data_IF_279649685132
#
_entry.id   IF_279649685132
#
_cell.length_a   1.000
_cell.length_b   1.000
_cell.length_c   1.000
_cell.angle_alpha   90.00
_cell.angle_beta   90.00
_cell.angle_gamma   90.00
#
_symmetry.space_group_name_H-M   'P 1'
#
loop_
_entity.id
_entity.type
_entity.pdbx_description
1 polymer ?
#
# COMPACT_ATOMS: atom_id res chain seq x y z
N UNK A 1 -22.56 50.02 -7.68
CA UNK A 1 -23.20 49.52 -6.09
C UNK A 1 -24.52 48.61 -6.81
N UNK A 2 -23.93 47.24 -6.84
CA UNK A 2 -22.86 46.01 -6.51
C UNK A 2 -23.72 44.67 -7.13
N UNK A 3 -23.23 44.40 -8.08
CA UNK A 3 -23.62 43.22 -9.02
C UNK A 3 -22.86 42.05 -7.93
N UNK A 4 -23.88 40.97 -7.91
CA UNK A 4 -23.20 39.85 -6.83
C UNK A 4 -23.15 39.17 -7.91
N UNK A 5 -22.27 38.37 -8.25
CA UNK A 5 -21.76 36.84 -9.37
C UNK A 5 -22.91 35.98 -8.12
N UNK A 6 -23.23 35.14 -9.19
CA UNK A 6 -24.13 33.88 -8.11
C UNK A 6 -23.08 33.04 -8.14
N UNK A 7 -23.16 32.20 -7.25
CA UNK A 7 -22.71 30.66 -6.95
C UNK A 7 -21.88 30.00 -8.17
N UNK A 8 -21.08 30.34 -8.68
CA UNK A 8 -20.12 29.40 -9.66
C UNK A 8 -20.57 28.34 -8.63
N UNK A 9 -21.51 27.12 -8.96
CA UNK A 9 -21.00 25.06 -8.67
C UNK A 9 -20.02 25.15 -9.46
N UNK A 10 -18.77 24.84 -8.87
CA UNK A 10 -17.73 24.05 -8.68
C UNK A 10 -17.81 22.74 -9.43
N UNK A 11 -18.02 22.55 -10.83
CA UNK A 11 -18.29 21.15 -11.73
C UNK A 11 -16.97 21.09 -10.53
N UNK A 12 -17.33 20.07 -10.09
CA UNK A 12 -16.76 18.65 -9.27
C UNK A 12 -16.29 17.28 -10.20
N UNK A 13 -15.54 17.91 -11.67
CA UNK A 13 -15.36 16.25 -11.98
C UNK A 13 -15.29 15.09 -11.46
N UNK A 14 -16.68 14.70 -11.77
CA UNK A 14 -16.74 13.32 -11.45
C UNK A 14 -15.77 11.80 -11.88
N UNK A 15 -14.60 12.33 -12.34
CA UNK A 15 -13.76 11.13 -12.46
C UNK A 15 -13.00 10.55 -11.17
N UNK A 16 -13.20 9.88 -10.76
CA UNK A 16 -12.63 9.28 -9.70
C UNK A 16 -11.20 9.00 -10.42
N UNK A 17 -10.35 9.27 -9.48
CA UNK A 17 -9.09 9.34 -9.70
C UNK A 17 -7.96 8.11 -10.44
N UNK A 18 -9.27 7.01 -10.00
CA UNK A 18 -8.53 5.63 -10.26
C UNK A 18 -9.42 4.75 -11.81
N UNK A 19 -9.84 5.99 -12.07
CA UNK A 19 -10.73 5.17 -13.53
C UNK A 19 -9.50 5.30 -14.83
N UNK A 20 -8.82 6.57 -14.58
CA UNK A 20 -7.24 6.78 -15.72
C UNK A 20 -6.43 5.29 -15.64
N UNK A 21 -6.07 5.12 -14.26
CA UNK A 21 -5.70 3.98 -13.82
C UNK A 21 -5.85 2.20 -14.69
N UNK A 22 -7.34 1.91 -14.59
CA UNK A 22 -8.22 1.05 -14.94
C UNK A 22 -7.99 1.33 -16.80
N UNK A 23 -8.36 2.10 -17.29
CA UNK A 23 -8.27 2.31 -18.43
C UNK A 23 -6.78 2.34 -18.96
N UNK A 24 -5.94 2.00 -18.16
CA UNK A 24 -4.31 1.85 -19.05
C UNK A 24 -4.31 0.76 -18.87
N UNK A 25 -4.59 -0.24 -18.32
CA UNK A 25 -4.85 -1.54 -17.91
C UNK A 25 -5.35 -2.16 -18.77
N UNK A 26 -6.57 -1.67 -19.39
CA UNK A 26 -7.34 -2.37 -20.74
C UNK A 26 -6.49 -2.91 -21.83
N UNK A 27 -5.60 -2.37 -22.44
CA UNK A 27 -4.37 -2.82 -23.93
C UNK A 27 -4.13 -4.18 -23.19
N UNK A 28 -3.75 -4.16 -21.91
CA UNK A 28 -2.69 -4.93 -21.45
C UNK A 28 -3.33 -6.56 -21.15
N UNK A 29 -5.18 -6.54 -20.45
CA UNK A 29 -6.07 -8.01 -20.93
C UNK A 29 -6.42 -7.70 -22.15
N UNK A 30 -6.43 -6.99 -23.22
CA UNK A 30 -6.69 -7.33 -24.06
C UNK A 30 -5.51 -8.68 -25.06
N UNK A 31 -4.59 -8.52 -24.44
CA UNK A 31 -2.90 -9.64 -24.69
C UNK A 31 -3.17 -10.95 -24.01
N UNK A 32 -4.43 -11.13 -22.93
CA UNK A 32 -4.35 -12.29 -21.94
C UNK A 32 -5.41 -13.14 -22.79
N UNK A 33 -5.32 -14.55 -22.92
CA UNK A 33 -6.22 -15.46 -23.13
C UNK A 33 -7.84 -15.44 -22.53
N UNK A 34 -8.60 -15.47 -23.14
CA UNK A 34 -9.77 -15.66 -22.09
C UNK A 34 -10.16 -16.68 -21.31
N UNK A 35 -10.83 -16.78 -20.58
CA UNK A 35 -10.42 -17.96 -19.49
C UNK A 35 -8.98 -17.53 -18.11
N UNK A 36 -8.26 -16.87 -18.61
CA UNK A 36 -6.95 -16.42 -17.96
C UNK A 36 -7.41 -16.02 -16.30
N UNK A 37 -6.58 -16.94 -15.80
CA UNK A 37 -6.60 -16.13 -14.18
C UNK A 37 -5.80 -15.14 -13.96
N UNK A 38 -6.54 -13.86 -13.38
CA UNK A 38 -6.65 -12.79 -13.28
C UNK A 38 -6.02 -12.57 -11.85
N UNK A 39 -5.21 -12.45 -11.31
CA UNK A 39 -4.78 -11.67 -10.00
C UNK A 39 -4.46 -10.07 -10.27
N UNK A 40 -5.15 -9.28 -8.87
CA UNK A 40 -4.55 -7.42 -9.25
C UNK A 40 -4.51 -7.19 -8.13
N UNK A 41 -3.22 -6.45 -8.00
CA UNK A 41 -2.58 -5.98 -7.21
C UNK A 41 -2.64 -4.11 -7.31
N UNK A 42 -3.08 -3.62 -6.09
CA UNK A 42 -3.54 -2.98 -5.87
C UNK A 42 -2.59 -1.76 -5.34
N UNK A 43 -2.23 -0.68 -6.12
CA UNK A 43 -1.26 0.58 -5.60
C UNK A 43 -1.45 0.48 -4.03
N UNK A 44 -0.62 0.80 -3.06
CA UNK A 44 -0.68 1.37 -2.09
C UNK A 44 -1.94 3.01 -2.19
N UNK A 45 -1.72 3.73 -2.93
CA UNK A 45 -2.21 4.96 -2.80
C UNK A 45 -3.94 4.99 -2.62
N UNK A 46 -4.36 3.88 -3.28
CA UNK A 46 -6.17 3.53 -2.92
C UNK A 46 -6.38 2.82 -2.13
N UNK A 47 -5.44 2.48 -1.13
CA UNK A 47 -5.75 1.51 -0.25
C UNK A 47 -5.43 2.10 1.60
N UNK A 48 -6.16 1.99 2.26
CA UNK A 48 -6.04 2.67 3.66
C UNK A 48 -5.61 1.73 4.49
N UNK A 49 -4.46 1.62 5.60
CA UNK A 49 -4.27 0.32 6.39
C UNK A 49 -4.50 0.86 7.29
N UNK A 50 -4.95 -0.26 8.32
CA UNK A 50 -4.43 0.10 9.85
C UNK A 50 -4.05 -1.29 10.47
N UNK A 51 -3.49 -0.90 11.46
CA UNK A 51 -3.09 -2.04 12.57
C UNK A 51 -4.38 -2.13 13.68
N UNK A 52 -5.14 -3.25 13.98
CA UNK A 52 -6.23 -3.18 15.08
C UNK A 52 -5.42 -4.10 16.13
N UNK A 53 -5.52 -4.20 17.32
CA UNK A 53 -5.29 -4.93 18.60
C UNK A 53 -6.19 -6.52 17.78
N UNK A 54 -5.22 -7.17 18.20
CA UNK A 54 -5.33 -8.51 17.57
C UNK A 54 -6.59 -9.05 18.96
N UNK A 55 -7.74 -9.40 18.19
CA UNK A 55 -8.84 -10.31 19.44
C UNK A 55 -8.24 -11.27 19.05
N UNK A 56 -8.93 -11.79 20.51
CA UNK A 56 -8.93 -13.61 20.85
C UNK A 56 -9.30 -14.34 19.87
N UNK A 57 -9.09 -15.08 19.88
CA UNK A 57 -9.13 -16.36 18.67
C UNK A 57 -10.45 -16.86 18.83
N UNK A 58 -10.95 -16.86 20.18
CA UNK A 58 -12.73 -17.30 20.23
C UNK A 58 -13.73 -16.04 20.02
N UNK A 59 -12.82 -15.00 19.33
CA UNK A 59 -13.94 -13.69 18.72
C UNK A 59 -14.53 -14.11 17.40
N UNK A 60 -15.32 -14.03 17.11
CA UNK A 60 -15.91 -13.98 15.22
C UNK A 60 -15.00 -13.01 14.47
N UNK A 61 -14.84 -13.48 13.55
CA UNK A 61 -14.54 -12.40 12.28
C UNK A 61 -15.10 -11.47 12.01
N UNK A 62 -16.46 -11.53 12.01
CA UNK A 62 -17.66 -10.08 12.04
C UNK A 62 -17.15 -8.97 13.72
N UNK A 63 -16.89 -9.53 14.50
CA UNK A 63 -16.61 -8.41 15.65
C UNK A 63 -15.28 -8.31 15.04
N UNK A 64 -13.88 -8.59 14.51
CA UNK A 64 -12.93 -7.38 14.15
C UNK A 64 -13.65 -6.85 12.98
N UNK A 65 -14.23 -6.93 12.18
CA UNK A 65 -14.33 -6.39 10.91
C UNK A 65 -15.63 -5.38 11.74
N UNK A 66 -15.75 -5.06 12.45
CA UNK A 66 -16.78 -4.44 13.07
C UNK A 66 -15.76 -3.29 13.57
N UNK A 67 -14.55 -3.47 14.69
CA UNK A 67 -13.94 -2.96 14.93
C UNK A 67 -12.77 -2.71 13.85
N UNK A 68 -12.39 -2.74 13.03
CA UNK A 68 -11.82 -2.16 11.65
C UNK A 68 -12.64 -1.25 10.93
N UNK A 69 -14.12 -1.59 10.77
CA UNK A 69 -14.54 -0.42 9.82
C UNK A 69 -14.79 0.92 11.28
N UNK A 70 -15.51 0.68 12.31
CA UNK A 70 -15.38 1.82 13.34
C UNK A 70 -14.00 2.52 13.33
N UNK A 71 -12.29 1.99 13.31
CA UNK A 71 -11.47 2.83 13.36
C UNK A 71 -10.84 3.31 12.01
N UNK A 72 -11.63 3.04 11.28
CA UNK A 72 -11.74 3.40 9.56
C UNK A 72 -12.44 4.46 9.23
N UNK A 73 -14.02 4.48 9.77
CA UNK A 73 -14.77 5.50 10.15
C UNK A 73 -14.33 7.01 11.18
N UNK A 74 -13.84 6.55 12.21
CA UNK A 74 -13.57 7.08 12.52
C UNK A 74 -12.12 8.29 12.50
N UNK A 75 -11.38 7.90 11.53
CA UNK A 75 -9.92 8.28 10.69
C UNK A 75 -10.48 8.91 9.60
N UNK A 76 -11.22 8.66 8.57
CA UNK A 76 -11.90 8.80 7.15
C UNK A 76 -13.67 9.41 7.26
N UNK A 77 -14.02 9.09 8.02
CA UNK A 77 -15.53 9.79 7.88
C UNK A 77 -16.55 8.54 7.66
N UNK A 78 -17.70 9.42 7.07
CA UNK A 78 -18.74 8.95 6.29
C UNK A 78 -18.16 7.95 4.69
N UNK A 79 -16.95 8.52 4.19
CA UNK A 79 -16.28 7.54 3.22
C UNK A 79 -16.23 6.36 3.21
N UNK A 80 -15.24 6.04 4.65
CA UNK A 80 -15.14 4.68 4.53
C UNK A 80 -16.67 4.00 5.11
N UNK A 81 -17.73 4.43 5.09
CA UNK A 81 -19.13 3.25 5.66
C UNK A 81 -18.70 2.62 4.44
N UNK A 82 -19.18 2.78 3.01
CA UNK A 82 -18.74 2.11 1.82
C UNK A 82 -17.74 1.05 1.68
N UNK A 83 -16.80 1.40 2.18
CA UNK A 83 -15.80 0.67 1.89
C UNK A 83 -15.56 -1.11 2.17
N UNK A 84 -14.41 -1.55 1.25
CA UNK A 84 -14.42 -2.88 1.73
C UNK A 84 -13.10 -3.46 2.18
N UNK A 85 -13.58 -3.85 3.26
CA UNK A 85 -12.55 -3.71 4.60
C UNK A 85 -12.19 -5.15 4.70
N UNK A 86 -10.85 -6.17 3.83
CA UNK A 86 -10.35 -7.52 4.58
C UNK A 86 -9.51 -7.13 5.45
N UNK A 87 -9.13 -8.20 6.45
CA UNK A 87 -7.91 -8.31 7.66
C UNK A 87 -7.31 -9.60 7.28
N UNK A 88 -5.89 -9.79 7.79
CA UNK A 88 -5.50 -10.77 8.25
C UNK A 88 -6.55 -12.20 8.78
N UNK A 89 -6.49 -13.13 8.53
CA UNK A 89 -6.91 -14.33 8.70
C UNK A 89 -6.78 -14.66 9.96
N UNK A 90 -4.64 -15.10 10.44
CA UNK A 90 -4.41 -15.41 11.49
C UNK A 90 -3.38 -14.11 11.94
N UNK A 91 -4.04 -13.53 12.81
CA UNK A 91 -2.89 -12.46 13.28
C UNK A 91 -1.78 -13.28 13.87
N UNK A 92 -0.85 -12.31 14.17
CA UNK A 92 0.81 -13.19 15.02
C UNK A 92 1.02 -11.95 15.54
N UNK A 93 1.49 -12.43 17.04
CA UNK A 93 1.87 -10.97 17.99
C UNK A 93 0.27 -10.37 18.43
N UNK A 94 0.17 -9.14 19.12
CA UNK A 94 -0.74 -8.16 19.61
C UNK A 94 -1.30 -7.38 18.54
N UNK A 95 -1.30 -7.49 16.89
CA UNK A 95 -1.86 -6.92 16.44
C UNK A 95 -2.23 -7.24 15.16
N UNK A 96 -3.38 -7.23 14.54
CA UNK A 96 -4.04 -7.92 13.35
C UNK A 96 -3.77 -6.65 11.94
N UNK A 97 -3.21 -6.98 10.93
CA UNK A 97 -3.54 -6.04 9.55
C UNK A 97 -4.93 -6.07 9.20
N UNK A 98 -5.07 -4.94 8.86
CA UNK A 98 -6.80 -4.45 8.19
C UNK A 98 -6.05 -3.24 6.96
N UNK A 99 -6.49 -3.46 5.99
CA UNK A 99 -6.82 -3.27 4.58
C UNK A 99 -8.18 -2.66 4.49
N UNK A 100 -8.49 -1.41 3.68
CA UNK A 100 -9.65 -0.88 3.29
C UNK A 100 -9.44 -0.21 2.11
N UNK A 101 -10.84 -0.37 0.66
CA UNK A 101 -10.20 -0.33 -0.43
C UNK A 101 -11.98 0.64 -0.67
N UNK A 102 -12.21 1.06 -1.34
CA UNK A 102 -13.32 2.01 -1.62
C UNK A 102 -13.88 0.80 -2.81
N UNK A 103 -15.32 0.52 -2.40
CA UNK A 103 -15.94 -0.73 -2.44
C UNK A 103 -15.96 -0.27 -4.53
N UNK A 104 -15.82 0.90 -4.78
CA UNK A 104 -16.76 1.19 -6.13
C UNK A 104 -15.29 1.02 -6.91
N UNK A 105 -14.15 1.01 -6.65
CA UNK A 105 -13.00 0.84 -7.26
C UNK A 105 -12.93 -0.53 -7.56
N UNK A 106 -13.10 -1.72 -6.07
CA UNK A 106 -13.16 -2.97 -5.92
C UNK A 106 -14.19 -3.29 -7.39
N UNK A 107 -15.28 -2.89 -7.55
CA UNK A 107 -16.15 -3.20 -8.41
C UNK A 107 -16.09 -3.25 -9.81
N UNK A 108 -14.97 -2.28 -10.11
CA UNK A 108 -14.90 -1.70 -10.91
C UNK A 108 -13.39 -2.73 -11.78
N UNK A 109 -12.54 -3.19 -10.91
CA UNK A 109 -11.51 -4.06 -11.38
C UNK A 109 -12.36 -5.29 -11.32
N UNK A 110 -13.58 -5.47 -10.81
CA UNK A 110 -14.52 -7.42 -10.92
C UNK A 110 -14.91 -6.52 -12.47
N UNK A 111 -15.07 -5.91 -12.71
CA UNK A 111 -16.14 -5.73 -14.47
C UNK A 111 -14.98 -5.60 -14.94
N UNK A 112 -13.86 -5.08 -14.90
CA UNK A 112 -12.53 -4.88 -16.25
C UNK A 112 -12.12 -6.09 -16.49
N UNK A 113 -11.80 -6.79 -15.23
CA UNK A 113 -11.71 -8.03 -15.16
C UNK A 113 -12.99 -9.09 -16.12
N UNK A 114 -13.79 -9.01 -16.27
CA UNK A 114 -15.36 -9.86 -16.81
C UNK A 114 -15.20 -9.00 -18.63
N UNK A 115 -14.91 -7.75 -18.28
CA UNK A 115 -15.39 -7.61 -20.17
C UNK A 115 -14.04 -7.89 -20.63
N UNK A 116 -12.72 -8.51 -19.87
CA UNK A 116 -11.56 -8.98 -21.04
C UNK A 116 -11.72 -10.57 -20.94
N UNK A 117 -12.54 -10.96 -20.41
CA UNK A 117 -13.23 -12.36 -20.37
C UNK A 117 -11.83 -13.00 -19.56
N UNK A 118 -11.79 -12.39 -18.37
CA UNK A 118 -10.95 -13.34 -17.50
C UNK A 118 -11.11 -13.76 -16.15
N UNK A 119 -10.80 -15.00 -15.42
CA UNK A 119 -11.17 -14.91 -14.35
C UNK A 119 -10.63 -13.99 -12.97
N UNK A 120 -11.23 -12.98 -12.37
CA UNK A 120 -10.65 -12.76 -11.60
C UNK A 120 -10.29 -13.44 -10.19
N UNK A 121 -9.28 -13.84 -9.72
CA UNK A 121 -9.57 -14.53 -9.01
C UNK A 121 -8.50 -14.08 -7.50
N UNK A 122 -8.28 -13.22 -7.31
CA UNK A 122 -7.61 -12.18 -6.06
C UNK A 122 -7.53 -10.90 -6.40
N UNK A 123 -7.62 -9.94 -5.09
CA UNK A 123 -7.42 -8.44 -5.14
C UNK A 123 -6.52 -8.31 -4.17
N UNK A 124 -5.49 -8.02 -4.46
CA UNK A 124 -4.37 -8.29 -3.16
C UNK A 124 -3.91 -6.82 -2.91
N UNK A 125 -3.86 -6.21 -1.73
CA UNK A 125 -3.09 -4.90 -1.68
C UNK A 125 -1.76 -4.93 -1.66
N UNK A 126 -0.66 -3.90 -2.23
CA UNK A 126 0.48 -4.00 -2.65
C UNK A 126 1.52 -4.53 -1.46
N UNK A 127 1.07 -3.18 0.02
CA UNK A 127 1.63 -4.34 1.08
C UNK A 127 1.52 -5.81 1.08
N UNK A 128 0.50 -6.00 1.21
CA UNK A 128 0.15 -7.86 1.40
C UNK A 128 0.66 -8.45 0.54
N UNK A 129 0.30 -8.23 -1.09
CA UNK A 129 1.41 -8.89 -1.73
C UNK A 129 3.08 -9.51 -1.48
N UNK A 130 3.73 -8.17 -1.15
CA UNK A 130 4.77 -7.56 -0.77
C UNK A 130 5.22 -8.72 -0.02
N UNK A 131 4.54 -8.25 1.37
CA UNK A 131 4.74 -9.67 3.00
C UNK A 131 4.50 -10.74 2.31
N UNK A 132 3.46 -11.64 1.66
CA UNK A 132 3.37 -13.14 1.26
C UNK A 132 4.41 -13.27 0.58
N UNK A 133 4.71 -12.67 -0.45
CA UNK A 133 6.30 -12.89 -1.23
C UNK A 133 7.41 -13.53 0.06
N UNK A 134 7.72 -12.46 0.25
CA UNK A 134 8.59 -12.69 1.73
C UNK A 134 8.43 -13.38 2.79
N UNK A 135 7.51 -13.16 3.12
CA UNK A 135 7.18 -13.75 4.55
C UNK A 135 7.85 -15.35 5.32
N UNK A 136 8.51 -16.31 4.28
CA UNK A 136 8.88 -17.31 4.16
C UNK A 136 10.15 -17.39 4.73
N UNK A 137 10.97 -15.81 4.21
CA UNK A 137 12.46 -15.58 4.36
C UNK A 137 12.60 -14.12 5.08
N UNK A 138 11.80 -13.51 6.22
CA UNK A 138 11.33 -12.34 6.61
C UNK A 138 12.28 -13.08 7.77
N UNK A 139 13.43 -12.04 8.83
CA UNK A 139 13.97 -12.34 9.98
C UNK A 139 12.61 -12.30 10.91
N UNK A 140 13.13 -13.20 12.10
CA UNK A 140 12.28 -13.58 13.70
C UNK A 140 12.60 -11.71 14.11
N UNK A 141 13.79 -11.18 14.49
CA UNK A 141 14.60 -10.35 14.60
C UNK A 141 13.86 -9.11 14.32
N UNK A 142 13.98 -7.92 14.65
CA UNK A 142 12.87 -6.54 14.17
C UNK A 142 13.52 -6.25 12.86
N UNK A 143 12.52 -6.12 12.02
CA UNK A 143 12.66 -6.21 10.61
C UNK A 143 11.46 -5.01 10.19
N UNK A 144 11.72 -4.42 9.01
CA UNK A 144 11.14 -3.84 8.28
C UNK A 144 10.36 -4.44 6.73
N UNK A 145 9.13 -4.12 6.30
CA UNK A 145 8.78 -3.76 4.96
C UNK A 145 8.78 -2.50 4.48
N UNK A 146 9.32 -1.73 3.22
CA UNK A 146 8.77 -0.77 2.95
C UNK A 146 8.72 -1.06 1.37
N UNK A 147 7.24 0.10 1.01
CA UNK A 147 7.30 0.32 0.09
C UNK A 147 7.26 1.42 -0.62
N UNK A 148 7.70 1.80 -1.96
CA UNK A 148 8.38 3.34 -1.80
C UNK A 148 7.32 3.35 -3.66
N UNK A 149 6.18 4.05 -3.42
CA UNK A 149 5.25 4.57 -4.57
C UNK A 149 5.36 5.77 -5.11
N UNK A 150 4.74 6.00 -6.46
CA UNK A 150 4.75 7.51 -6.36
C UNK A 150 3.45 7.76 -5.45
N UNK A 151 4.31 9.03 -4.79
CA UNK A 151 3.31 9.83 -3.99
C UNK A 151 3.03 9.18 -2.50
N UNK A 152 3.41 8.51 -2.05
CA UNK A 152 3.20 7.42 -1.24
C UNK A 152 4.59 6.47 -0.65
N UNK A 153 4.98 6.60 0.46
CA UNK A 153 5.86 5.33 1.17
C UNK A 153 5.10 4.66 1.94
N UNK A 154 4.62 3.57 2.34
CA UNK A 154 4.91 2.62 3.53
C UNK A 154 5.78 1.94 4.12
N UNK A 155 5.97 1.85 5.56
CA UNK A 155 6.71 1.33 6.51
C UNK A 155 5.87 0.59 7.17
N UNK A 156 6.46 -1.05 6.94
CA UNK A 156 5.42 -1.95 8.27
C UNK A 156 6.65 -2.40 9.13
N UNK A 157 7.05 -2.35 10.56
CA UNK A 157 7.58 -2.98 11.27
C UNK A 157 7.18 -3.94 11.94
N UNK A 158 7.76 -5.40 12.26
CA UNK A 158 7.64 -6.73 12.60
C UNK A 158 8.57 -7.66 13.43
N UNK A 159 8.22 -8.02 14.77
CA UNK A 159 9.39 -8.92 15.69
C UNK A 159 8.78 -10.16 15.36
N UNK A 160 9.00 -11.22 15.22
CA UNK A 160 8.74 -12.26 15.48
C UNK A 160 7.16 -13.30 14.64
N UNK A 161 7.61 -12.12 13.70
CA UNK A 161 6.38 -12.71 12.59
C UNK A 161 4.84 -11.51 12.87
N UNK A 162 5.53 -10.97 14.10
CA UNK A 162 3.73 -10.10 14.67
C UNK A 162 3.97 -8.97 13.73
N UNK A 163 3.03 -7.99 13.50
CA UNK A 163 3.06 -6.45 13.23
C UNK A 163 3.21 -5.53 14.75
N UNK A 164 4.16 -4.75 14.63
CA UNK A 164 4.74 -3.72 15.64
C UNK A 164 4.20 -2.87 15.55
N UNK A 165 4.47 -1.91 14.07
CA UNK A 165 3.89 -0.38 13.45
C UNK A 165 3.64 -0.61 12.13
N UNK A 166 2.91 0.01 11.74
CA UNK A 166 2.32 0.58 10.73
C UNK A 166 2.75 1.95 10.07
N UNK A 167 2.85 2.86 9.40
CA UNK A 167 2.69 4.14 8.99
C UNK A 167 3.19 4.64 7.44
N UNK A 168 3.06 5.53 6.99
CA UNK A 168 2.94 6.49 5.61
C UNK A 168 3.43 7.54 5.98
N UNK A 169 3.92 8.03 4.61
CA UNK A 169 4.29 9.28 4.25
C UNK A 169 4.07 9.74 2.81
N UNK A 170 4.30 11.14 2.62
CA UNK A 170 4.08 11.23 0.86
C UNK A 170 5.69 10.99 0.64
N UNK A 171 5.42 10.45 -0.14
CA UNK A 171 7.08 10.20 -1.13
C UNK A 171 7.15 10.93 -2.28
N UNK A 172 7.92 12.08 -2.50
CA UNK A 172 8.15 12.98 -3.61
C UNK A 172 9.85 12.27 -4.29
N UNK A 173 9.78 12.17 -5.60
CA UNK A 173 10.18 11.08 -6.71
C UNK A 173 12.32 11.19 -6.43
N UNK A 174 11.87 12.98 -5.85
CA UNK A 174 13.66 12.90 -5.46
C UNK A 174 14.25 12.95 -4.27
N UNK A 175 12.95 12.85 -3.18
CA UNK A 175 13.24 12.89 -1.31
C UNK A 175 13.16 11.42 -0.80
N UNK A 176 12.33 10.35 -1.69
CA UNK A 176 11.80 9.25 -0.98
C UNK A 176 12.91 8.91 -0.16
N UNK A 177 14.64 8.57 0.15
CA UNK A 177 15.64 8.26 1.11
C UNK A 177 15.78 8.49 2.04
N UNK A 178 15.67 9.93 1.96
CA UNK A 178 15.29 10.85 2.80
C UNK A 178 13.87 10.63 4.11
N UNK A 179 13.05 10.72 3.43
CA UNK A 179 11.31 10.52 3.81
C UNK A 179 11.68 9.35 4.43
N UNK A 180 11.97 8.41 3.96
CA UNK A 180 11.40 6.89 4.36
C UNK A 180 12.61 6.82 5.86
N UNK A 181 13.66 7.41 5.65
CA UNK A 181 14.76 7.08 6.51
C UNK A 181 13.89 8.07 8.13
N UNK A 182 13.37 9.06 7.51
CA UNK A 182 12.70 10.26 8.52
C UNK A 182 11.52 9.32 9.34
N UNK A 183 10.74 8.35 8.38
CA UNK A 183 9.79 7.55 8.83
C UNK A 183 10.19 6.65 9.87
N UNK A 184 11.30 5.94 9.36
CA UNK A 184 11.85 4.67 10.08
C UNK A 184 12.10 5.14 11.49
N UNK A 185 13.37 6.26 11.72
CA UNK A 185 13.37 7.28 12.79
C UNK A 185 12.19 7.63 13.93
N UNK A 186 10.84 7.74 13.04
CA UNK A 186 10.22 8.20 13.79
C UNK A 186 9.36 7.14 14.41
N UNK A 187 9.16 5.82 13.55
CA UNK A 187 8.71 4.52 14.13
C UNK A 187 9.33 4.03 15.16
N UNK A 188 10.48 4.34 15.44
CA UNK A 188 11.56 3.62 15.95
C UNK A 188 11.46 4.55 17.89
N UNK A 189 11.57 5.52 17.86
CA UNK A 189 11.51 6.48 18.54
C UNK A 189 9.63 6.07 19.43
N UNK A 190 8.86 6.07 18.27
CA UNK A 190 7.85 6.23 18.90
C UNK A 190 7.60 4.50 19.97
N UNK A 191 8.07 3.64 19.48
CA UNK A 191 8.12 2.24 19.98
C UNK A 191 8.85 1.99 21.15
N UNK A 192 9.60 3.18 21.63
CA UNK A 192 10.57 3.46 22.92
C UNK A 192 12.12 2.91 22.51
N UNK A 193 12.22 2.58 21.53
CA UNK A 193 13.52 1.91 21.65
C UNK A 193 14.36 2.84 21.08
N UNK A 194 15.35 3.67 21.39
CA UNK A 194 16.36 4.10 21.12
C UNK A 194 18.31 3.86 22.09
N UNK A 195 19.22 3.65 20.93
CA UNK A 195 19.55 3.70 19.69
C UNK A 195 20.10 2.70 19.54
N UNK A 196 19.91 1.25 19.37
CA UNK A 196 20.68 -0.50 18.90
C UNK A 196 19.76 -1.22 18.62
N UNK A 197 18.37 -0.78 18.04
CA UNK A 197 17.84 -1.71 17.19
C UNK A 197 18.41 -1.88 15.97
N UNK A 198 19.14 -2.87 15.69
CA UNK A 198 19.73 -3.19 14.59
C UNK A 198 18.31 -4.39 14.13
N UNK A 199 18.41 -4.73 12.49
CA UNK A 199 17.20 -5.14 12.03
C UNK A 199 17.26 -5.35 10.10
N UNK A 200 16.51 -5.90 9.25
CA UNK A 200 16.50 -5.98 8.14
C UNK A 200 15.56 -5.20 7.63
N UNK A 201 15.46 -4.29 6.36
CA UNK A 201 14.78 -3.29 5.81
C UNK A 201 14.48 -3.63 4.61
N UNK A 202 13.65 -4.78 3.82
CA UNK A 202 13.04 -4.95 3.04
C UNK A 202 12.25 -4.06 2.35
N UNK A 203 12.78 -3.51 1.34
CA UNK A 203 12.63 -2.32 0.17
C UNK A 203 12.27 -2.52 -0.73
N UNK A 204 11.42 -2.50 -1.48
CA UNK A 204 10.79 -2.20 -2.43
C UNK A 204 10.42 -1.19 -3.14
N UNK A 205 11.00 -0.90 -4.22
CA UNK A 205 11.01 0.69 -5.42
C UNK A 205 10.18 0.46 -5.95
N UNK A 206 8.97 0.78 -6.30
CA UNK A 206 8.04 0.37 -7.74
C UNK A 206 8.10 1.69 -8.43
N UNK A 207 9.33 2.83 -8.49
CA UNK A 207 9.35 3.93 -9.50
C UNK A 207 10.22 3.61 -10.87
N UNK A 208 9.74 4.16 -11.65
CA UNK A 208 10.44 3.70 -12.93
C UNK A 208 11.94 4.77 -13.33
N UNK A 209 12.14 5.65 -12.95
CA UNK A 209 13.07 6.25 -13.31
C UNK A 209 13.75 6.98 -11.82
N UNK A 210 14.79 7.00 -11.25
CA UNK A 210 15.46 7.37 -10.47
C UNK A 210 16.57 6.32 -9.24
N UNK A 211 16.19 5.02 -9.65
CA UNK A 211 16.55 4.44 -8.73
C UNK A 211 17.93 3.56 -8.16
N UNK A 212 19.07 3.80 -9.11
CA UNK A 212 20.30 2.94 -8.59
C UNK A 212 21.28 4.07 -8.11
N UNK A 213 20.70 5.01 -8.29
CA UNK A 213 21.82 6.80 -7.63
C UNK A 213 21.14 6.49 -6.11
N UNK A 214 20.48 6.39 -5.57
CA UNK A 214 20.46 6.74 -4.83
C UNK A 214 19.72 5.50 -3.46
N UNK A 215 19.72 4.55 -4.71
CA UNK A 215 19.94 2.98 -3.58
C UNK A 215 21.59 3.00 -2.63
N UNK A 216 22.40 3.34 -3.11
CA UNK A 216 24.12 3.22 -2.28
C UNK A 216 24.26 4.40 -0.85
N UNK A 217 23.71 5.39 -0.96
CA UNK A 217 23.53 6.50 -0.24
C UNK A 217 22.56 6.04 0.72
N UNK A 218 21.57 5.87 0.59
CA UNK A 218 20.21 5.23 1.68
C UNK A 218 21.03 3.59 2.05
N UNK A 219 21.62 2.50 1.63
CA UNK A 219 22.42 1.69 2.11
C UNK A 219 22.95 2.31 3.27
N UNK A 220 24.07 2.75 2.99
CA UNK A 220 25.05 3.53 3.77
C UNK A 220 24.55 4.31 5.21
N UNK A 221 23.45 5.24 4.92
CA UNK A 221 22.45 5.95 6.03
C UNK A 221 22.17 4.31 7.14
N UNK A 222 21.16 3.43 6.31
CA UNK A 222 20.78 2.50 6.87
C UNK A 222 21.91 2.12 7.80
N UNK A 223 22.68 1.63 7.46
CA UNK A 223 23.91 1.08 8.25
C UNK A 223 24.46 2.09 9.41
N UNK A 224 24.48 2.81 9.04
CA UNK A 224 24.99 3.81 10.36
C UNK A 224 23.72 4.02 11.11
N UNK A 225 22.54 3.54 10.90
CA UNK A 225 21.64 3.21 12.25
C UNK A 225 21.50 1.81 12.58
N UNK A 226 22.39 1.08 11.95
CA UNK A 226 22.68 -0.49 12.28
C UNK A 226 21.44 -1.22 11.19
N UNK A 227 20.59 -0.90 10.58
CA UNK A 227 19.54 -1.63 9.83
C UNK A 227 20.60 -1.94 8.57
N UNK A 228 20.19 -3.38 7.91
CA UNK A 228 21.00 -3.90 6.64
C UNK A 228 19.66 -3.82 5.75
N UNK A 229 19.82 -2.98 4.50
CA UNK A 229 19.05 -2.74 3.65
C UNK A 229 19.08 -4.59 2.55
N UNK A 230 17.68 -4.56 2.41
CA UNK A 230 17.68 -5.86 1.90
C UNK A 230 16.82 -5.52 0.63
N UNK A 231 17.68 -4.84 -0.62
CA UNK A 231 16.84 -4.85 -1.53
C UNK A 231 16.00 -5.43 -2.24
N UNK A 232 14.81 -5.43 -2.54
CA UNK A 232 13.38 -6.67 -3.15
C UNK A 232 13.23 -6.19 -4.63
N UNK A 233 14.02 -5.88 -5.78
CA UNK A 233 13.80 -5.83 -7.00
C UNK A 233 12.40 -6.63 -7.75
N UNK A 234 11.68 -6.20 -7.99
CA UNK A 234 10.64 -6.89 -8.37
C UNK A 234 11.04 -7.51 -9.98
N UNK A 235 11.39 -8.19 -10.55
CA UNK A 235 11.95 -9.08 -11.16
C UNK A 235 10.25 -9.74 -11.49
N UNK A 236 9.63 -9.48 -11.86
CA UNK A 236 8.41 -9.71 -12.87
C UNK A 236 8.42 -9.74 -13.90
N UNK A 237 8.54 -10.82 -14.69
CA UNK A 237 8.09 -11.34 -16.21
C UNK A 237 6.14 -11.64 -15.85
N UNK A 238 6.01 -11.27 -14.83
CA UNK A 238 4.37 -10.95 -14.64
C UNK A 238 4.08 -10.07 -15.58
N UNK A 239 3.20 -9.50 -16.39
CA UNK A 239 2.89 -8.31 -17.19
C UNK A 239 2.41 -7.16 -16.29
N UNK A 240 3.49 -6.81 -15.67
CA UNK A 240 3.45 -5.14 -14.96
C UNK A 240 3.79 -3.91 -15.42
N UNK A 241 2.44 -3.98 -16.48
CA UNK A 241 2.49 -2.75 -16.95
C UNK A 241 1.06 -2.27 -16.29
N UNK A 242 1.30 -1.97 -15.03
CA UNK A 242 0.91 -1.49 -14.30
C UNK A 242 1.08 0.03 -14.71
N UNK A 243 0.10 0.32 -14.75
CA UNK A 243 -0.26 2.14 -15.67
C UNK A 243 0.94 2.66 -14.47
N UNK A 244 2.04 3.24 -14.72
CA UNK A 244 2.71 4.05 -14.07
C UNK A 244 1.98 5.26 -13.50
N UNK A 245 1.77 5.31 -12.42
CA UNK A 245 1.04 6.72 -11.89
C UNK A 245 1.62 7.89 -12.80
N UNK A 246 3.44 7.52 -13.11
CA UNK A 246 4.01 8.82 -13.27
C UNK A 246 2.88 9.49 -14.80
N UNK A 247 2.58 8.23 -15.49
CA UNK A 247 2.31 8.89 -16.72
C UNK A 247 0.49 9.20 -16.67
N UNK A 248 -0.12 8.85 -15.14
CA UNK A 248 -1.37 9.70 -14.94
C UNK A 248 -1.58 11.35 -14.43
N UNK A 249 -0.59 11.25 -14.39
CA UNK A 249 0.07 12.86 -13.74
C UNK A 249 0.50 14.27 -15.11
N UNK A 250 0.84 13.63 -15.93
CA UNK A 250 1.32 14.59 -16.67
C UNK A 250 -0.49 15.25 -17.78
N UNK A 251 -0.66 15.91 -16.97
CA UNK A 251 -2.40 16.41 -17.60
C UNK A 251 -3.05 16.74 -16.32
N UNK A 252 -2.43 18.34 -16.36
CA UNK A 252 -3.20 19.23 -15.30
C UNK A 252 -2.39 20.20 -15.25
#
# INVERSE_FOLDING_TARGET
MADEPGPHLAQHSTHQPWQRALQACSPLLAELAAGSQLTVVVSNQWLRYKLLPAMPPMQSHAASLAVARALFMDTYGEAAATWHIALEPLPQGGYQFACALDQSLLEAITAMAAQAGCQLVSVQPAMMHFYNRLCRHLSRDLCGLVQVEAGRIHLALMRDGGWLALSACASHVQDWPQQMLALLQREMVLLGDAPLMSGKLYVNVALAAAHSAAWTALQASLAEMGWQAVPVFSHERSMSKLASPATAWVGG
#
